data_IF_346031659434
#
_entry.id   IF_346031659434
#
_cell.length_a   1.000
_cell.length_b   1.000
_cell.length_c   1.000
_cell.angle_alpha   90.00
_cell.angle_beta   90.00
_cell.angle_gamma   90.00
#
_symmetry.space_group_name_H-M   'P 1'
#
loop_
_entity.id
_entity.type
_entity.pdbx_description
1 polymer ?
#
# COMPACT_ATOMS: atom_id res chain seq x y z
N UNK A 1 -19.76 -3.14 -13.35
CA UNK A 1 -19.14 -3.05 -12.51
C UNK A 1 -17.85 -4.15 -12.44
N UNK A 2 -17.17 -4.06 -13.04
CA UNK A 2 -15.78 -5.51 -13.10
C UNK A 2 -15.06 -4.98 -11.62
N UNK A 3 -15.18 -6.05 -10.49
CA UNK A 3 -13.62 -6.10 -9.81
C UNK A 3 -12.89 -6.53 -10.01
N UNK A 4 -11.63 -6.33 -10.25
CA UNK A 4 -10.62 -6.16 -10.47
C UNK A 4 -9.72 -6.75 -9.02
N UNK A 5 -9.36 -8.04 -9.22
CA UNK A 5 -8.54 -8.35 -7.89
C UNK A 5 -7.36 -8.50 -7.70
N UNK A 6 -6.84 -7.45 -7.71
CA UNK A 6 -5.21 -6.92 -8.09
C UNK A 6 -4.40 -8.07 -7.36
N UNK A 7 -4.17 -8.82 -7.99
CA UNK A 7 -2.83 -10.21 -6.98
C UNK A 7 -1.67 -9.48 -6.45
N UNK A 8 -1.46 -8.18 -7.10
CA UNK A 8 -0.18 -8.03 -6.85
C UNK A 8 -0.25 -6.87 -5.19
N UNK A 9 -1.58 -6.92 -4.86
CA UNK A 9 -1.31 -5.70 -3.43
C UNK A 9 -1.41 -7.60 -2.61
N UNK A 10 -0.36 -7.48 -1.88
CA UNK A 10 0.47 -8.52 -1.11
C UNK A 10 1.01 -7.79 -0.04
N UNK A 11 1.15 -8.81 0.83
CA UNK A 11 1.61 -8.86 1.94
C UNK A 11 3.40 -9.92 1.97
N UNK A 12 3.41 -10.82 1.12
CA UNK A 12 3.91 -11.99 0.79
C UNK A 12 3.22 -13.33 1.15
N UNK A 13 2.18 -12.83 0.91
CA UNK A 13 1.46 -13.99 1.86
C UNK A 13 1.07 -14.51 3.34
N UNK A 14 1.23 -13.06 3.65
CA UNK A 14 1.08 -12.23 5.25
C UNK A 14 -0.31 -12.10 5.41
N UNK A 15 -1.06 -12.41 5.87
CA UNK A 15 -2.30 -11.29 6.39
C UNK A 15 -2.18 -10.08 6.54
N UNK A 16 -3.15 -8.86 5.97
CA UNK A 16 -3.61 -7.82 5.73
C UNK A 16 -4.59 -7.38 6.99
N UNK A 17 -4.06 -6.23 7.60
CA UNK A 17 -5.16 -6.33 8.79
C UNK A 17 -6.14 -5.35 8.77
N UNK A 18 -5.36 -4.46 8.18
CA UNK A 18 -6.11 -3.05 8.04
C UNK A 18 -6.15 -2.45 6.38
N UNK A 19 -6.97 -1.72 6.05
CA UNK A 19 -7.00 -1.02 4.74
C UNK A 19 -7.31 0.36 4.54
N UNK A 20 -6.41 1.59 4.11
CA UNK A 20 -6.95 2.86 4.38
C UNK A 20 -6.71 3.66 2.91
N UNK A 21 -7.99 4.68 2.67
CA UNK A 21 -7.37 5.11 1.14
C UNK A 21 -7.45 6.92 1.58
N UNK A 22 -6.45 7.21 0.58
CA UNK A 22 -6.06 8.51 0.78
C UNK A 22 -7.63 9.41 0.37
N UNK A 23 -7.86 10.32 1.43
CA UNK A 23 -8.95 11.61 0.77
C UNK A 23 -8.79 11.57 -1.30
N UNK A 24 -7.70 12.18 -1.20
CA UNK A 24 -7.73 12.38 -2.62
C UNK A 24 -7.97 11.21 -3.56
N UNK A 25 -8.26 9.85 -3.05
CA UNK A 25 -8.65 8.71 -3.79
C UNK A 25 -7.33 8.24 -4.70
N UNK A 26 -6.40 8.84 -5.01
CA UNK A 26 -5.29 8.52 -6.04
C UNK A 26 -4.04 7.41 -5.41
N UNK A 27 -4.33 7.15 -4.13
CA UNK A 27 -3.24 6.20 -3.30
C UNK A 27 -4.37 5.39 -2.26
N UNK A 28 -3.62 4.58 -1.50
CA UNK A 28 -4.16 3.67 -0.66
C UNK A 28 -3.39 3.00 0.03
N UNK A 29 -3.46 2.73 1.49
CA UNK A 29 -2.56 2.12 2.42
C UNK A 29 -3.40 0.57 3.09
N UNK A 30 -2.14 -0.42 2.55
CA UNK A 30 -2.02 -1.88 3.70
C UNK A 30 -1.25 -2.03 4.76
N UNK A 31 -1.76 -1.90 6.06
CA UNK A 31 -1.16 -2.44 6.87
C UNK A 31 -1.53 -3.84 7.54
N UNK A 32 -0.40 -4.74 7.84
CA UNK A 32 -0.08 -6.43 7.85
C UNK A 32 0.80 -6.22 8.53
N UNK A 33 0.85 -7.95 8.50
CA UNK A 33 2.13 -8.56 9.07
C UNK A 33 3.66 -8.90 8.26
N UNK A 34 4.36 -8.11 8.33
CA UNK A 34 6.06 -8.44 7.59
C UNK A 34 6.27 -9.59 7.80
N UNK A 35 7.66 -9.97 7.87
CA UNK A 35 8.35 -10.99 8.37
C UNK A 35 8.67 -11.60 9.71
N UNK A 36 9.28 -10.39 10.08
CA UNK A 36 9.88 -10.17 11.73
C UNK A 36 8.90 -9.29 12.35
N UNK A 37 7.63 -8.41 11.73
CA UNK A 37 7.30 -7.12 12.28
C UNK A 37 5.99 -6.77 11.44
N UNK A 38 5.34 -5.32 11.91
CA UNK A 38 4.51 -5.03 10.73
C UNK A 38 4.69 -4.49 9.79
N UNK A 39 4.37 -4.60 8.91
CA UNK A 39 4.71 -4.07 7.38
C UNK A 39 3.37 -3.34 7.20
N UNK A 40 3.89 -1.91 6.35
CA UNK A 40 2.88 -1.09 5.93
C UNK A 40 3.26 -0.65 4.42
N UNK A 41 2.16 -0.54 3.54
CA UNK A 41 2.82 -0.63 2.07
C UNK A 41 1.54 0.41 1.24
N UNK A 42 2.19 1.09 0.62
CA UNK A 42 1.58 2.29 0.23
C UNK A 42 1.51 2.06 -1.17
N UNK A 43 -0.01 1.85 -1.96
CA UNK A 43 -0.26 1.48 -3.31
C UNK A 43 -0.25 2.48 -4.18
N UNK A 44 -0.51 2.55 -5.26
CA UNK A 44 -1.42 3.01 -6.70
C UNK A 44 -2.44 2.99 -6.87
N UNK A 45 -3.85 4.03 -6.79
CA UNK A 45 -4.94 3.77 -7.06
C UNK A 45 -5.12 3.63 -8.66
N UNK A 46 -4.23 4.26 -9.28
CA UNK A 46 -4.68 4.10 -10.89
C UNK A 46 -4.65 2.50 -11.61
N UNK A 47 -3.44 1.91 -11.27
CA UNK A 47 -3.53 0.37 -11.33
C UNK A 47 -4.73 -0.77 -10.98
N UNK A 48 -5.45 -0.20 -9.80
CA UNK A 48 -6.68 -1.15 -9.59
C UNK A 48 -8.25 -0.41 -10.39
N UNK A 49 -8.22 1.18 -10.47
CA UNK A 49 -9.54 0.88 -11.26
C UNK A 49 -9.43 0.82 -12.73
N UNK A 50 -8.33 0.89 -13.15
CA UNK A 50 -7.88 0.90 -14.69
C UNK A 50 -6.35 -0.44 -15.11
N UNK A 51 -7.28 -1.19 -15.68
CA UNK A 51 -6.62 -2.41 -16.25
C UNK A 51 -5.26 -1.95 -17.03
N UNK A 52 -5.39 -0.86 -18.20
CA UNK A 52 -4.75 -0.26 -19.17
C UNK A 52 -3.67 0.25 -17.80
N UNK A 53 -3.88 0.64 -17.12
CA UNK A 53 -2.92 1.29 -16.16
C UNK A 53 -2.08 -0.07 -15.35
N UNK A 54 -2.52 -0.74 -14.95
CA UNK A 54 -2.08 -2.11 -14.50
C UNK A 54 -1.23 -3.16 -15.47
N UNK A 55 -1.13 -2.74 -16.97
CA UNK A 55 -0.19 -3.46 -17.82
C UNK A 55 1.12 -2.70 -18.22
N UNK A 56 0.69 -1.26 -17.82
CA UNK A 56 1.99 -0.03 -18.01
C UNK A 56 2.99 -0.06 -16.63
N UNK A 57 4.01 -0.83 -17.26
CA UNK A 57 5.27 -0.70 -16.81
C UNK A 57 6.04 0.55 -16.00
N UNK A 58 5.22 1.48 -16.63
CA UNK A 58 5.51 3.03 -16.13
C UNK A 58 4.63 3.43 -15.39
N UNK A 59 3.89 3.39 -14.70
CA UNK A 59 2.45 3.41 -13.49
C UNK A 59 3.68 2.45 -12.30
N UNK A 60 4.05 3.04 -11.30
CA UNK A 60 4.54 2.20 -9.89
C UNK A 60 3.44 1.45 -9.44
N UNK A 61 2.78 0.42 -9.37
CA UNK A 61 1.63 -0.37 -8.48
C UNK A 61 2.16 0.08 -6.67
N UNK A 62 3.30 -0.22 -6.25
CA UNK A 62 3.54 -0.24 -4.93
C UNK A 62 4.40 1.28 -5.18
N UNK A 63 4.30 2.21 -4.37
CA UNK A 63 4.43 3.32 -3.94
C UNK A 63 5.70 3.59 -3.06
N UNK A 64 5.36 3.22 -1.72
CA UNK A 64 6.57 2.85 -0.94
C UNK A 64 6.40 1.53 0.23
N UNK A 65 7.20 1.37 0.87
CA UNK A 65 6.97 -0.27 1.51
C UNK A 65 7.67 0.43 2.89
N UNK A 66 7.00 -0.01 3.91
CA UNK A 66 8.01 0.13 5.96
C UNK A 66 7.85 -1.50 6.32
N UNK A 67 8.44 -1.63 6.65
CA UNK A 67 9.06 -2.77 7.35
C UNK A 67 9.35 -2.20 9.16
N UNK A 68 8.42 -2.15 9.80
CA UNK A 68 9.09 -1.62 11.04
C UNK A 68 9.11 -2.15 12.24
N UNK A 69 10.25 -2.27 13.02
CA UNK A 69 10.53 -3.27 13.74
C UNK A 69 10.36 -2.92 15.07
N UNK A 70 10.09 -1.95 15.67
CA UNK A 70 9.41 -1.24 16.63
C UNK A 70 7.88 -1.45 16.47
N UNK A 71 7.47 -1.79 17.50
CA UNK A 71 5.81 -1.95 17.98
C UNK A 71 5.00 -0.62 18.18
N UNK A 72 4.43 -0.86 17.07
CA UNK A 72 2.96 -1.10 17.42
C UNK A 72 2.36 0.47 17.72
N UNK A 73 3.11 1.26 18.12
CA UNK A 73 2.91 3.01 18.96
C UNK A 73 3.08 4.13 18.00
N UNK A 74 3.64 3.83 16.70
CA UNK A 74 3.79 5.21 15.84
C UNK A 74 3.19 5.22 14.71
N UNK A 75 2.00 4.34 14.68
CA UNK A 75 0.98 4.02 13.27
C UNK A 75 0.56 5.55 12.45
N UNK A 76 0.27 6.27 13.44
CA UNK A 76 -0.03 7.97 12.84
C UNK A 76 1.04 8.63 12.00
N UNK A 77 2.43 8.82 12.37
CA UNK A 77 4.11 8.80 12.53
C UNK A 77 4.29 8.15 10.91
N UNK A 78 4.41 7.11 11.40
CA UNK A 78 5.13 5.91 10.26
C UNK A 78 4.28 5.84 9.14
N UNK A 79 2.68 5.49 9.07
CA UNK A 79 1.75 6.01 8.21
C UNK A 79 2.17 7.30 7.58
N UNK A 80 2.42 7.95 8.35
CA UNK A 80 2.77 9.66 7.68
C UNK A 80 3.75 10.02 6.72
N UNK A 81 4.98 9.15 7.63
CA UNK A 81 6.06 9.42 6.78
C UNK A 81 5.95 8.36 5.48
N UNK A 82 5.80 6.99 5.08
CA UNK A 82 5.51 6.35 4.21
C UNK A 82 5.13 7.39 3.21
N UNK A 83 3.71 7.89 3.70
CA UNK A 83 2.39 8.82 3.00
C UNK A 83 3.57 10.04 2.63
N UNK A 84 4.36 10.41 3.18
CA UNK A 84 4.97 11.79 2.29
C UNK A 84 5.96 11.30 1.48
N UNK A 85 6.72 10.08 1.94
CA UNK A 85 8.08 9.78 0.91
C UNK A 85 6.74 9.57 -0.60
N UNK A 86 5.52 8.92 -0.49
CA UNK A 86 5.06 8.61 -1.62
C UNK A 86 4.40 10.09 -2.27
N UNK A 87 4.81 11.18 -2.00
CA UNK A 87 3.98 12.24 -2.74
C UNK A 87 5.47 12.94 -3.38
N UNK A 88 6.66 11.86 -3.61
CA UNK A 88 7.77 12.48 -4.47
C UNK A 88 7.80 12.44 -5.59
#
# INVERSE_FOLDING_TARGET
MKLLKPTWVNHNGKPIFSVDIHPDGTKFATGGQGQDSGKVVIWNMSPVLQEDDEKDENIPKMLCQMDNHLGITEWPFAGFACWQSAQG
#
